data_IF_071773928333
#
_entry.id   IF_071773928333
#
_cell.length_a   1.000
_cell.length_b   1.000
_cell.length_c   1.000
_cell.angle_alpha   90.00
_cell.angle_beta   90.00
_cell.angle_gamma   90.00
#
_symmetry.space_group_name_H-M   'P 1'
#
loop_
_entity.id
_entity.type
_entity.pdbx_description
1 polymer ?
#
# COMPACT_ATOMS: atom_id res chain seq x y z
N UNK A 1 -24.56 -25.45 3.85
CA UNK A 1 -22.93 -25.23 4.66
C UNK A 1 -22.64 -24.23 3.86
N UNK A 2 -22.84 -23.14 3.74
CA UNK A 2 -22.41 -22.13 2.78
C UNK A 2 -21.70 -20.69 2.92
N UNK A 3 -21.84 -20.53 4.65
CA UNK A 3 -21.34 -19.33 5.21
C UNK A 3 -19.75 -19.39 5.32
N UNK A 4 -19.01 -20.34 5.41
CA UNK A 4 -17.70 -20.86 5.54
C UNK A 4 -16.68 -20.12 4.68
N UNK A 5 -17.11 -20.85 3.39
CA UNK A 5 -16.65 -20.20 1.97
C UNK A 5 -16.77 -18.79 1.87
N UNK A 6 -17.53 -17.66 2.44
CA UNK A 6 -18.12 -16.60 2.04
C UNK A 6 -16.96 -16.04 3.28
N UNK A 7 -16.66 -16.09 4.72
CA UNK A 7 -15.92 -15.38 5.33
C UNK A 7 -14.31 -15.91 4.78
N UNK A 8 -13.95 -16.75 4.51
CA UNK A 8 -12.38 -16.76 3.89
C UNK A 8 -11.98 -16.14 2.92
N UNK A 9 -13.04 -15.97 1.58
CA UNK A 9 -13.16 -15.30 0.23
C UNK A 9 -12.87 -13.54 1.08
N UNK A 10 -13.96 -13.22 1.83
CA UNK A 10 -13.78 -11.73 2.47
C UNK A 10 -11.96 -11.25 3.20
N UNK A 11 -12.08 -12.54 3.86
CA UNK A 11 -10.52 -12.40 4.57
C UNK A 11 -9.15 -12.12 3.67
N UNK A 12 -9.32 -13.18 2.23
CA UNK A 12 -8.34 -13.28 1.10
C UNK A 12 -8.36 -11.62 0.81
N UNK A 13 -9.63 -10.97 0.18
CA UNK A 13 -9.70 -10.01 -0.65
C UNK A 13 -9.40 -8.95 0.55
N UNK A 14 -9.50 -8.41 2.01
CA UNK A 14 -9.28 -7.90 2.65
C UNK A 14 -7.25 -8.00 2.59
N UNK A 15 -6.82 -8.86 2.82
CA UNK A 15 -5.51 -9.09 2.80
C UNK A 15 -5.27 -8.68 1.37
N UNK A 16 -5.63 -8.97 0.08
CA UNK A 16 -5.15 -8.45 -1.01
C UNK A 16 -5.11 -6.92 -0.83
N UNK A 17 -6.08 -6.02 -0.53
CA UNK A 17 -6.44 -4.85 -0.23
C UNK A 17 -5.42 -4.05 1.00
N UNK A 18 -5.16 -4.47 1.87
CA UNK A 18 -4.37 -4.10 2.48
C UNK A 18 -2.68 -4.46 2.51
N UNK A 19 -2.43 -5.49 1.53
CA UNK A 19 -0.60 -5.52 0.56
C UNK A 19 -1.02 -4.38 -0.51
N UNK A 20 -1.72 -4.20 -1.21
CA UNK A 20 -2.12 -3.27 -2.11
C UNK A 20 -1.40 -1.87 -1.28
N UNK A 21 -2.27 -1.31 0.03
CA UNK A 21 -2.57 -0.15 0.52
C UNK A 21 -0.99 0.36 0.94
N UNK A 22 -0.17 -1.05 1.30
CA UNK A 22 1.23 -0.50 1.56
C UNK A 22 2.22 -0.39 0.26
N UNK A 23 1.17 -1.26 -0.94
CA UNK A 23 2.43 -1.13 -1.43
C UNK A 23 2.38 0.20 -2.55
N UNK A 24 0.94 0.59 -2.93
CA UNK A 24 1.09 2.23 -3.04
C UNK A 24 1.60 3.38 -2.35
N UNK A 25 1.50 2.94 -1.18
CA UNK A 25 2.51 3.91 0.33
C UNK A 25 3.61 3.86 -0.47
N UNK A 26 4.10 2.94 -0.31
CA UNK A 26 5.88 2.63 -0.80
C UNK A 26 6.44 3.52 -2.00
N UNK A 27 5.25 3.32 -3.33
CA UNK A 27 5.09 4.25 -4.09
C UNK A 27 5.26 5.60 -4.27
N UNK A 28 4.63 6.12 -3.41
CA UNK A 28 3.78 7.55 -2.79
C UNK A 28 5.63 7.97 -2.05
N UNK A 29 5.79 7.30 -0.98
CA UNK A 29 7.14 7.71 -0.26
C UNK A 29 8.33 7.96 -1.26
N UNK A 30 8.66 6.97 -2.24
CA UNK A 30 9.56 7.03 -3.33
C UNK A 30 9.25 8.54 -4.09
N UNK A 31 7.85 8.32 -4.80
CA UNK A 31 7.67 9.27 -5.87
C UNK A 31 8.14 10.79 -4.92
N UNK A 32 7.83 10.70 -3.60
CA UNK A 32 7.45 12.16 -2.74
C UNK A 32 9.52 12.21 -2.86
N UNK A 33 9.94 11.31 -2.30
CA UNK A 33 11.39 11.49 -2.39
C UNK A 33 11.93 11.60 -3.34
N UNK A 34 11.81 11.04 -4.44
CA UNK A 34 12.49 11.57 -6.02
C UNK A 34 12.22 13.01 -6.50
N UNK A 35 10.77 13.43 -6.20
CA UNK A 35 10.11 14.57 -6.09
C UNK A 35 11.52 15.94 -5.18
N UNK A 36 11.27 15.50 -4.67
CA UNK A 36 12.09 16.26 -3.29
C UNK A 36 13.74 16.46 -3.19
N UNK A 37 14.19 15.52 -3.88
CA UNK A 37 15.95 15.39 -4.62
C UNK A 37 16.08 15.80 -5.68
N UNK A 38 15.00 16.25 -6.47
CA UNK A 38 15.25 16.70 -8.33
C UNK A 38 15.66 18.08 -8.09
N UNK A 39 16.69 18.46 -8.48
CA UNK A 39 17.65 19.82 -9.43
C UNK A 39 16.45 20.56 -9.70
N UNK A 40 15.83 20.43 -10.57
CA UNK A 40 14.36 21.12 -10.84
C UNK A 40 12.98 19.76 -10.91
N UNK A 41 12.14 20.61 -10.06
CA UNK A 41 10.96 19.78 -9.95
C UNK A 41 9.79 20.23 -11.33
N UNK A 42 9.55 18.96 -11.79
CA UNK A 42 8.64 19.90 -13.11
C UNK A 42 7.56 19.31 -12.99
N UNK A 43 6.16 19.77 -13.80
CA UNK A 43 4.49 19.50 -13.35
C UNK A 43 4.39 17.59 -13.60
N UNK A 44 5.49 17.01 -14.45
CA UNK A 44 5.19 15.73 -14.56
C UNK A 44 5.38 14.89 -13.18
N UNK A 45 6.44 15.57 -12.38
CA UNK A 45 6.71 14.74 -11.82
C UNK A 45 6.03 15.44 -10.26
N UNK A 46 5.55 16.48 -9.82
CA UNK A 46 4.41 16.97 -9.21
C UNK A 46 2.99 16.48 -9.28
N UNK A 47 2.47 15.94 -10.92
CA UNK A 47 1.31 15.50 -11.28
C UNK A 47 1.68 13.39 -10.58
N UNK A 48 3.09 13.42 -10.75
CA UNK A 48 3.02 11.91 -10.56
C UNK A 48 3.02 11.12 -8.66
N UNK A 49 3.58 12.43 -7.98
CA UNK A 49 3.83 12.30 -6.85
C UNK A 49 1.92 12.42 -6.39
N UNK A 50 1.40 13.01 -6.94
CA UNK A 50 -0.17 13.31 -6.74
C UNK A 50 -0.86 12.57 -6.85
N UNK A 51 -1.00 11.39 -8.00
CA UNK A 51 -1.28 10.57 -8.34
C UNK A 51 -1.23 9.42 -7.62
N UNK A 52 -0.08 9.09 -7.39
CA UNK A 52 0.54 8.12 -6.00
C UNK A 52 -0.51 8.01 -4.50
N UNK A 53 -0.14 9.90 -4.17
CA UNK A 53 -1.15 10.16 -2.77
C UNK A 53 -2.61 9.85 -3.23
N UNK A 54 -2.95 10.00 -4.38
CA UNK A 54 -4.91 9.65 -4.20
C UNK A 54 -4.93 8.36 -4.58
N UNK A 55 -4.18 7.88 -4.80
CA UNK A 55 -4.40 6.66 -5.28
C UNK A 55 -4.06 5.35 -3.54
N UNK A 56 -2.81 5.97 -3.01
CA UNK A 56 -3.62 5.42 -1.63
C UNK A 56 -4.10 5.67 -0.46
N UNK A 57 -4.96 7.38 -1.02
CA UNK A 57 -6.27 7.74 0.21
C UNK A 57 -7.27 6.96 -0.32
N UNK A 58 -7.51 7.02 -2.15
CA UNK A 58 -8.53 6.08 -2.23
C UNK A 58 -9.05 4.62 -1.48
N UNK A 59 -7.57 3.87 -1.45
CA UNK A 59 -7.44 2.40 -1.29
C UNK A 59 -7.35 2.78 0.53
N UNK A 60 -7.26 3.63 1.35
CA UNK A 60 -7.11 3.86 2.67
C UNK A 60 -8.14 3.88 3.15
N UNK A 61 -9.48 5.16 2.48
CA UNK A 61 -10.68 5.22 2.58
C UNK A 61 -11.58 3.79 2.08
N UNK A 62 -11.26 2.99 1.24
CA UNK A 62 -11.87 1.84 1.14
C UNK A 62 -11.47 0.77 2.03
N UNK A 63 -10.34 0.68 2.61
CA UNK A 63 -10.35 -0.08 3.70
C UNK A 63 -10.90 0.09 5.15
N UNK A 64 -10.86 1.30 5.53
CA UNK A 64 -11.66 1.78 6.29
C UNK A 64 -13.27 1.48 6.12
N UNK A 65 -13.79 1.63 4.85
CA UNK A 65 -15.42 1.18 4.91
C UNK A 65 -15.12 -0.17 4.90
N UNK A 66 -14.69 -0.86 4.42
CA UNK A 66 -14.59 -2.80 4.31
C UNK A 66 -14.16 -2.88 6.63
N UNK A 67 -13.78 -1.95 6.79
CA UNK A 67 -13.38 -2.02 8.16
C UNK A 67 -12.34 -3.70 8.31
N UNK A 68 -11.34 -3.33 7.33
CA UNK A 68 -10.21 -4.39 6.87
C UNK A 68 -9.28 -4.52 8.16
N UNK A 69 -9.11 -5.61 8.61
CA UNK A 69 -8.35 -5.49 9.75
C UNK A 69 -6.59 -5.17 9.27
N UNK A 70 -6.02 -3.98 9.58
CA UNK A 70 -4.72 -3.92 9.56
C UNK A 70 -3.74 -4.52 9.65
N UNK A 71 -3.76 -5.57 10.27
CA UNK A 71 -3.11 -6.86 10.68
C UNK A 71 -2.75 -7.99 9.34
N UNK A 72 -4.03 -7.79 8.95
CA UNK A 72 -4.57 -8.90 7.40
C UNK A 72 -3.28 -8.31 6.46
N UNK A 73 -2.12 -8.66 6.72
CA UNK A 73 -1.01 -8.82 5.81
C UNK A 73 -0.29 -9.58 5.10
N UNK A 74 -0.04 -9.62 3.69
CA UNK A 74 0.63 -11.40 3.45
C UNK A 74 1.94 -11.35 4.19
N UNK A 75 2.00 -12.63 4.67
CA UNK A 75 3.65 -13.24 5.01
C UNK A 75 4.84 -13.12 4.00
N UNK A 76 4.26 -13.06 3.03
CA UNK A 76 5.50 -12.33 1.54
C UNK A 76 5.80 -11.21 1.89
N UNK A 77 4.83 -10.03 2.19
CA UNK A 77 5.24 -8.60 2.77
C UNK A 77 6.15 -8.74 3.61
N UNK A 78 5.98 -9.90 5.09
CA UNK A 78 6.68 -9.59 6.20
C UNK A 78 7.23 -9.72 5.74
N UNK A 79 7.88 -10.86 5.16
CA UNK A 79 9.30 -11.10 4.82
C UNK A 79 10.57 -10.15 3.73
N UNK A 80 9.63 -9.48 2.65
CA UNK A 80 10.21 -8.56 2.29
C UNK A 80 10.76 -7.19 3.00
N UNK A 81 9.94 -6.90 4.16
CA UNK A 81 9.86 -5.77 4.93
C UNK A 81 11.09 -6.34 5.90
N UNK A 82 11.12 -7.24 6.32
CA UNK A 82 11.94 -7.78 7.08
C UNK A 82 13.36 -8.39 6.63
N UNK A 83 13.68 -7.95 5.37
CA UNK A 83 14.95 -8.44 4.36
C UNK A 83 15.45 -6.81 4.08
N UNK A 84 14.76 -5.76 3.92
CA UNK A 84 14.99 -4.43 3.50
C UNK A 84 15.67 -3.73 5.03
N UNK A 85 14.89 -4.13 5.94
CA UNK A 85 15.16 -4.02 7.11
C UNK A 85 16.60 -4.30 7.79
N UNK A 86 16.98 -5.57 7.76
CA UNK A 86 18.63 -6.19 7.98
C UNK A 86 19.65 -5.71 6.63
N UNK A 87 18.93 -5.61 5.35
CA UNK A 87 20.31 -4.82 4.90
C UNK A 87 20.26 -3.21 5.03
N UNK A 88 19.99 -2.38 5.81
CA UNK A 88 19.96 -1.00 6.61
C UNK A 88 20.96 -0.95 7.48
N UNK A 89 21.02 -1.85 8.26
CA UNK A 89 21.74 -1.98 9.59
C UNK A 89 23.50 -2.52 9.00
#
# INVERSE_FOLDING_TARGET
MFGRHKQKRQVNDDQQLIDLIYRVREQWHQAKRVEENAIQVDNALEMQTALQKNKYQFLYREARRRKADPTLVSNERIKYQTEIAKQAD
#
